data_IF_225583068273
#
_entry.id   IF_225583068273
#
_cell.length_a   1.000
_cell.length_b   1.000
_cell.length_c   1.000
_cell.angle_alpha   90.00
_cell.angle_beta   90.00
_cell.angle_gamma   90.00
#
_symmetry.space_group_name_H-M   'P 1'
#
loop_
_entity.id
_entity.type
_entity.pdbx_description
1 polymer ?
2 polymer ?
3 water ?
#
# COMPACT_ATOMS: atom_id res chain seq x y z
N UNK A 7 0.77 -14.55 8.80
CA UNK A 7 -0.64 -14.30 9.22
C UNK A 7 -1.58 -15.26 8.49
N UNK A 8 -2.28 -16.09 9.26
CA UNK A 8 -3.21 -17.06 8.70
C UNK A 8 -4.56 -16.43 8.36
N UNK A 9 -5.36 -17.12 7.56
CA UNK A 9 -6.67 -16.64 7.17
C UNK A 9 -7.54 -16.41 8.40
N UNK A 10 -7.36 -17.26 9.40
CA UNK A 10 -8.12 -17.15 10.64
C UNK A 10 -7.77 -15.86 11.36
N UNK A 11 -6.48 -15.52 11.36
CA UNK A 11 -6.01 -14.31 12.01
C UNK A 11 -6.57 -13.09 11.28
N UNK A 12 -6.63 -13.18 9.95
CA UNK A 12 -7.16 -12.08 9.14
C UNK A 12 -8.64 -11.87 9.42
N UNK A 13 -9.40 -12.96 9.53
CA UNK A 13 -10.82 -12.85 9.81
C UNK A 13 -11.06 -12.06 11.09
N UNK A 14 -10.23 -12.30 12.10
CA UNK A 14 -10.36 -11.58 13.36
C UNK A 14 -10.14 -10.08 13.15
N UNK A 15 -9.08 -9.73 12.43
CA UNK A 15 -8.74 -8.34 12.18
C UNK A 15 -9.86 -7.54 11.52
N UNK A 16 -10.62 -8.18 10.63
CA UNK A 16 -11.69 -7.47 9.94
C UNK A 16 -13.10 -7.76 10.46
N UNK A 17 -13.19 -8.14 11.73
CA UNK A 17 -14.48 -8.45 12.35
C UNK A 17 -15.54 -7.35 12.18
N UNK A 18 -15.11 -6.10 12.26
CA UNK A 18 -16.03 -4.97 12.13
C UNK A 18 -16.24 -4.49 10.70
N UNK A 19 -15.64 -5.17 9.72
CA UNK A 19 -15.79 -4.76 8.33
C UNK A 19 -17.15 -5.13 7.74
N UNK A 20 -17.58 -4.38 6.74
CA UNK A 20 -18.88 -4.61 6.10
C UNK A 20 -18.86 -5.77 5.11
N UNK A 21 -17.71 -5.97 4.46
CA UNK A 21 -17.52 -7.02 3.46
C UNK A 21 -16.27 -7.78 3.87
N UNK A 22 -16.44 -8.68 4.83
CA UNK A 22 -15.34 -9.46 5.40
C UNK A 22 -14.66 -10.49 4.50
N UNK A 23 -15.41 -11.45 3.97
CA UNK A 23 -14.80 -12.46 3.11
C UNK A 23 -14.09 -11.83 1.91
N UNK A 24 -14.69 -10.80 1.33
CA UNK A 24 -14.08 -10.13 0.17
C UNK A 24 -12.76 -9.46 0.53
N UNK A 25 -12.70 -8.88 1.73
CA UNK A 25 -11.48 -8.21 2.17
C UNK A 25 -10.39 -9.23 2.49
N UNK A 26 -10.77 -10.32 3.15
CA UNK A 26 -9.80 -11.36 3.49
C UNK A 26 -9.28 -12.02 2.22
N UNK A 27 -10.19 -12.32 1.29
CA UNK A 27 -9.81 -12.96 0.04
C UNK A 27 -8.73 -12.19 -0.71
N UNK A 28 -8.93 -10.88 -0.88
CA UNK A 28 -7.95 -10.08 -1.59
C UNK A 28 -6.66 -9.91 -0.80
N UNK A 29 -6.78 -9.79 0.52
CA UNK A 29 -5.59 -9.63 1.35
C UNK A 29 -4.70 -10.85 1.18
N UNK A 30 -5.30 -12.04 1.20
CA UNK A 30 -4.53 -13.27 1.01
C UNK A 30 -3.84 -13.24 -0.35
N UNK A 31 -4.57 -12.83 -1.39
CA UNK A 31 -3.98 -12.76 -2.73
C UNK A 31 -2.77 -11.84 -2.72
N UNK A 32 -2.91 -10.68 -2.09
CA UNK A 32 -1.82 -9.71 -2.03
C UNK A 32 -0.58 -10.19 -1.29
N UNK A 33 -0.76 -10.68 -0.07
CA UNK A 33 0.39 -11.12 0.72
C UNK A 33 1.04 -12.39 0.19
N UNK A 34 0.35 -13.09 -0.69
CA UNK A 34 0.89 -14.30 -1.29
C UNK A 34 1.83 -13.93 -2.43
N UNK A 35 1.47 -12.89 -3.18
CA UNK A 35 2.28 -12.43 -4.31
C UNK A 35 3.38 -11.47 -3.86
N UNK A 36 3.04 -10.60 -2.91
CA UNK A 36 3.98 -9.61 -2.38
C UNK A 36 4.27 -9.99 -0.94
N UNK A 37 5.27 -10.85 -0.78
CA UNK A 37 5.66 -11.38 0.53
C UNK A 37 6.22 -10.40 1.55
N UNK A 38 6.51 -9.16 1.14
CA UNK A 38 7.02 -8.21 2.11
C UNK A 38 5.94 -7.24 2.56
N UNK A 39 4.69 -7.54 2.23
CA UNK A 39 3.56 -6.72 2.67
C UNK A 39 2.92 -7.52 3.81
N UNK A 40 2.80 -6.90 4.98
CA UNK A 40 2.22 -7.59 6.13
C UNK A 40 0.93 -6.93 6.62
N UNK A 41 -0.09 -7.75 6.92
CA UNK A 41 -1.36 -7.20 7.42
C UNK A 41 -1.22 -6.83 8.89
N UNK A 42 -1.60 -5.61 9.23
CA UNK A 42 -1.51 -5.11 10.60
C UNK A 42 -2.79 -4.40 10.99
N UNK A 43 -3.27 -4.65 12.21
CA UNK A 43 -4.47 -4.00 12.72
C UNK A 43 -3.99 -2.87 13.62
N UNK A 44 -4.28 -1.63 13.23
CA UNK A 44 -3.83 -0.49 14.01
C UNK A 44 -4.88 0.61 14.04
N UNK A 45 -4.77 1.51 15.02
CA UNK A 45 -5.71 2.61 15.15
C UNK A 45 -5.40 3.65 14.08
N UNK A 46 -6.45 4.24 13.51
CA UNK A 46 -6.29 5.24 12.47
C UNK A 46 -7.03 6.52 12.85
N UNK A 47 -6.28 7.56 13.19
CA UNK A 47 -6.89 8.83 13.56
C UNK A 47 -7.41 8.90 14.99
N UNK A 48 -8.10 7.85 15.42
CA UNK A 48 -8.66 7.78 16.77
C UNK A 48 -8.36 6.40 17.36
N UNK A 49 -8.12 6.36 18.66
CA UNK A 49 -7.81 5.09 19.31
C UNK A 49 -8.84 4.00 19.11
N UNK A 50 -10.10 4.40 18.93
CA UNK A 50 -11.19 3.46 18.74
C UNK A 50 -11.42 3.06 17.29
N UNK A 51 -10.75 3.75 16.37
CA UNK A 51 -10.90 3.47 14.94
C UNK A 51 -9.82 2.51 14.45
N UNK A 52 -10.00 1.23 14.72
CA UNK A 52 -9.03 0.24 14.28
C UNK A 52 -9.34 -0.25 12.87
N UNK A 53 -8.32 -0.25 12.03
CA UNK A 53 -8.45 -0.70 10.66
C UNK A 53 -7.25 -1.57 10.31
N UNK A 54 -7.43 -2.46 9.35
CA UNK A 54 -6.33 -3.30 8.92
C UNK A 54 -5.63 -2.60 7.77
N UNK A 55 -4.31 -2.64 7.77
CA UNK A 55 -3.55 -2.05 6.68
C UNK A 55 -2.49 -3.05 6.27
N UNK A 56 -2.03 -2.93 5.03
CA UNK A 56 -0.99 -3.79 4.53
C UNK A 56 0.24 -2.89 4.50
N UNK A 57 1.21 -3.19 5.36
CA UNK A 57 2.43 -2.40 5.46
C UNK A 57 3.66 -3.20 5.08
N UNK A 58 4.57 -2.56 4.35
CA UNK A 58 5.79 -3.24 3.94
C UNK A 58 6.35 -2.59 2.69
N UNK A 59 7.02 -3.38 1.86
CA UNK A 59 7.60 -2.84 0.64
C UNK A 59 7.13 -3.62 -0.59
N UNK A 60 7.19 -2.96 -1.75
CA UNK A 60 6.84 -3.60 -3.01
C UNK A 60 8.06 -3.40 -3.90
N UNK A 61 8.38 -4.39 -4.75
CA UNK A 61 9.54 -4.29 -5.64
C UNK A 61 9.28 -3.41 -6.86
N UNK A 62 10.07 -2.35 -7.00
CA UNK A 62 9.93 -1.41 -8.11
C UNK A 62 11.24 -1.18 -8.86
N UNK A 63 11.26 -1.46 -10.17
CA UNK A 63 12.46 -1.25 -10.97
C UNK A 63 12.57 0.20 -11.43
N UNK A 64 13.75 0.80 -11.26
CA UNK A 64 13.97 2.19 -11.66
C UNK A 64 15.37 2.42 -12.21
N UNK A 65 15.43 2.90 -13.45
CA UNK A 65 16.70 3.17 -14.12
C UNK A 65 17.72 2.06 -13.99
N UNK A 66 17.27 0.81 -14.01
CA UNK A 66 18.21 -0.29 -13.93
C UNK A 66 18.12 -1.28 -12.79
N UNK A 67 17.87 -0.81 -11.57
CA UNK A 67 17.79 -1.71 -10.43
C UNK A 67 16.43 -1.73 -9.75
N UNK A 68 16.21 -2.74 -8.92
CA UNK A 68 14.96 -2.90 -8.19
C UNK A 68 15.07 -2.33 -6.78
N UNK A 69 14.05 -1.59 -6.37
CA UNK A 69 14.03 -1.00 -5.04
C UNK A 69 12.83 -1.48 -4.26
N UNK A 70 13.00 -1.62 -2.95
CA UNK A 70 11.91 -2.06 -2.09
C UNK A 70 11.27 -0.80 -1.53
N UNK A 71 10.26 -0.30 -2.25
CA UNK A 71 9.55 0.92 -1.90
C UNK A 71 8.58 0.71 -0.75
N UNK A 72 8.75 1.45 0.35
CA UNK A 72 7.90 1.35 1.55
C UNK A 72 6.53 2.01 1.42
N UNK A 73 5.48 1.21 1.57
CA UNK A 73 4.11 1.70 1.47
C UNK A 73 3.23 1.18 2.59
N UNK A 74 2.05 1.79 2.72
CA UNK A 74 1.05 1.40 3.71
C UNK A 74 -0.30 1.55 3.02
N UNK A 75 -1.05 0.46 2.94
CA UNK A 75 -2.36 0.48 2.30
C UNK A 75 -3.44 0.27 3.36
N UNK A 76 -4.15 1.34 3.71
CA UNK A 76 -5.22 1.23 4.70
C UNK A 76 -6.50 0.76 4.03
N UNK A 77 -7.06 -0.34 4.52
CA UNK A 77 -8.31 -0.85 3.96
C UNK A 77 -9.45 -0.34 4.83
N UNK A 78 -10.32 0.48 4.25
CA UNK A 78 -11.46 1.01 5.00
C UNK A 78 -12.44 -0.12 5.29
N UNK A 79 -13.31 0.08 6.28
CA UNK A 79 -14.28 -0.96 6.60
C UNK A 79 -15.31 -1.17 5.50
N UNK A 80 -15.18 -0.42 4.40
CA UNK A 80 -16.07 -0.56 3.26
C UNK A 80 -15.33 -1.21 2.08
N UNK A 81 -14.09 -1.62 2.30
CA UNK A 81 -13.33 -2.29 1.24
C UNK A 81 -14.12 -3.55 0.88
N UNK A 82 -14.17 -3.95 -0.41
CA UNK A 82 -13.59 -3.42 -1.64
C UNK A 82 -14.44 -2.41 -2.42
N UNK A 83 -15.54 -1.96 -1.84
CA UNK A 83 -16.40 -1.02 -2.55
C UNK A 83 -15.82 0.39 -2.62
N UNK A 84 -14.96 0.72 -1.65
CA UNK A 84 -14.27 2.02 -1.64
C UNK A 84 -12.78 1.71 -1.69
N UNK A 85 -11.99 2.53 -2.40
CA UNK A 85 -10.55 2.28 -2.49
C UNK A 85 -9.80 2.46 -1.17
N UNK A 86 -8.62 1.84 -1.07
CA UNK A 86 -7.80 1.94 0.13
C UNK A 86 -7.17 3.33 0.17
N UNK A 87 -6.74 3.76 1.35
CA UNK A 87 -6.05 5.04 1.47
C UNK A 87 -4.59 4.61 1.55
N UNK A 88 -3.81 5.06 0.57
CA UNK A 88 -2.41 4.64 0.46
C UNK A 88 -1.36 5.71 0.73
N UNK A 89 -0.29 5.31 1.41
CA UNK A 89 0.80 6.21 1.75
C UNK A 89 2.18 5.62 1.47
N UNK A 90 3.14 6.51 1.20
CA UNK A 90 4.52 6.09 1.01
C UNK A 90 5.06 6.31 2.43
N UNK A 91 5.82 5.35 2.95
CA UNK A 91 6.36 5.44 4.31
C UNK A 91 7.88 5.44 4.32
N UNK A 92 8.50 6.59 4.06
CA UNK A 92 9.96 6.68 4.04
C UNK A 92 10.63 6.33 5.36
N UNK A 93 11.80 5.70 5.26
CA UNK A 93 12.58 5.33 6.43
C UNK A 93 13.63 6.42 6.61
N UNK A 94 14.45 6.30 7.65
CA UNK A 94 15.48 7.30 7.93
C UNK A 94 16.53 7.46 6.83
N UNK A 95 16.71 6.44 6.00
CA UNK A 95 17.72 6.48 4.95
C UNK A 95 17.26 7.11 3.65
N UNK A 96 16.02 7.58 3.62
CA UNK A 96 15.47 8.17 2.40
C UNK A 96 14.58 9.37 2.68
N UNK A 97 14.20 10.04 1.60
CA UNK A 97 13.34 11.21 1.70
C UNK A 97 12.20 11.09 0.70
N UNK A 98 10.99 11.42 1.14
CA UNK A 98 9.84 11.33 0.26
C UNK A 98 9.88 12.44 -0.79
N UNK A 99 9.43 12.11 -2.00
CA UNK A 99 9.41 13.07 -3.09
C UNK A 99 7.99 13.51 -3.41
N UNK A 100 7.63 14.72 -2.99
CA UNK A 100 6.29 15.23 -3.27
C UNK A 100 6.22 15.47 -4.77
N UNK A 101 5.12 15.07 -5.38
CA UNK A 101 4.97 15.26 -6.81
C UNK A 101 3.59 14.95 -7.34
N UNK A 102 3.52 14.61 -8.62
CA UNK A 102 2.25 14.31 -9.25
C UNK A 102 1.39 13.30 -8.48
N UNK A 103 1.99 12.18 -8.11
CA UNK A 103 1.25 11.12 -7.42
C UNK A 103 1.44 11.00 -5.92
N UNK A 104 2.17 11.94 -5.32
CA UNK A 104 2.41 11.90 -3.88
C UNK A 104 2.28 13.30 -3.29
N UNK A 105 1.37 13.50 -2.34
CA UNK A 105 1.22 14.83 -1.77
C UNK A 105 2.12 15.10 -0.56
N UNK A 106 1.93 16.25 0.07
CA UNK A 106 2.75 16.66 1.21
C UNK A 106 2.74 15.69 2.40
N UNK A 107 1.68 14.91 2.54
CA UNK A 107 1.58 13.96 3.65
C UNK A 107 2.00 12.55 3.24
N UNK A 108 2.44 12.40 2.00
CA UNK A 108 2.86 11.09 1.53
C UNK A 108 1.70 10.29 0.98
N UNK A 109 0.52 10.91 0.88
CA UNK A 109 -0.65 10.22 0.35
C UNK A 109 -0.51 10.04 -1.16
N UNK A 110 -0.86 8.85 -1.63
CA UNK A 110 -0.76 8.52 -3.04
C UNK A 110 -2.04 8.85 -3.80
N UNK A 111 -1.87 9.42 -4.99
CA UNK A 111 -2.98 9.78 -5.87
C UNK A 111 -2.75 9.07 -7.20
N UNK A 112 -3.75 8.31 -7.64
CA UNK A 112 -3.64 7.59 -8.90
C UNK A 112 -5.00 7.48 -9.56
N UNK A 113 -5.04 7.53 -10.90
CA UNK A 113 -6.32 7.42 -11.59
C UNK A 113 -7.04 6.13 -11.14
N UNK A 114 -6.26 5.09 -10.86
CA UNK A 114 -6.82 3.80 -10.43
C UNK A 114 -7.61 3.94 -9.13
N UNK A 115 -7.12 4.76 -8.21
CA UNK A 115 -7.81 4.98 -6.95
C UNK A 115 -9.00 5.93 -7.15
N UNK A 116 -8.81 6.93 -8.00
CA UNK A 116 -9.84 7.92 -8.27
C UNK A 116 -11.12 7.36 -8.89
N UNK A 117 -10.98 6.39 -9.79
CA UNK A 117 -12.16 5.79 -10.43
C UNK A 117 -12.45 4.38 -9.93
N UNK A 118 -11.88 4.04 -8.78
CA UNK A 118 -12.05 2.73 -8.17
C UNK A 118 -13.50 2.25 -8.19
N UNK A 119 -13.71 1.03 -8.67
CA UNK A 119 -15.04 0.45 -8.72
C UNK A 119 -14.96 -1.07 -8.63
N UNK A 120 -15.61 -1.64 -7.62
CA UNK A 120 -15.64 -3.09 -7.43
C UNK A 120 -16.61 -3.61 -8.50
N UNK A 121 -16.37 -4.82 -9.05
CA UNK A 121 -15.29 -5.76 -8.77
C UNK A 121 -14.07 -5.70 -9.69
N UNK A 122 -14.08 -4.82 -10.69
CA UNK A 122 -12.93 -4.75 -11.59
C UNK A 122 -11.68 -4.24 -10.88
N UNK A 123 -11.84 -3.20 -10.07
CA UNK A 123 -10.71 -2.64 -9.34
C UNK A 123 -10.39 -3.52 -8.12
N UNK A 124 -9.11 -3.82 -7.92
CA UNK A 124 -8.70 -4.59 -6.75
C UNK A 124 -7.28 -4.23 -6.33
N UNK A 125 -6.81 -4.80 -5.22
CA UNK A 125 -5.47 -4.49 -4.73
C UNK A 125 -4.34 -4.98 -5.62
N UNK A 126 -4.50 -6.15 -6.23
CA UNK A 126 -3.47 -6.66 -7.12
C UNK A 126 -3.30 -5.70 -8.29
N UNK A 127 -4.42 -5.20 -8.81
CA UNK A 127 -4.36 -4.27 -9.92
C UNK A 127 -3.72 -2.96 -9.51
N UNK A 128 -4.04 -2.51 -8.30
CA UNK A 128 -3.50 -1.27 -7.75
C UNK A 128 -1.99 -1.36 -7.59
N UNK A 129 -1.51 -2.44 -6.98
CA UNK A 129 -0.07 -2.61 -6.78
C UNK A 129 0.66 -2.66 -8.11
N UNK A 130 0.05 -3.32 -9.10
CA UNK A 130 0.65 -3.42 -10.43
C UNK A 130 0.82 -2.01 -10.99
N UNK A 131 -0.20 -1.17 -10.82
CA UNK A 131 -0.14 0.21 -11.29
C UNK A 131 0.97 0.97 -10.56
N UNK A 132 1.07 0.77 -9.25
CA UNK A 132 2.10 1.44 -8.46
C UNK A 132 3.50 1.09 -8.95
N UNK A 133 3.72 -0.18 -9.25
CA UNK A 133 5.02 -0.62 -9.73
C UNK A 133 5.36 0.08 -11.05
N UNK A 134 4.37 0.25 -11.92
CA UNK A 134 4.61 0.93 -13.19
C UNK A 134 4.82 2.43 -12.99
N UNK A 135 3.92 3.06 -12.24
CA UNK A 135 4.01 4.50 -11.99
C UNK A 135 5.25 4.91 -11.19
N UNK A 136 5.54 4.21 -10.10
CA UNK A 136 6.71 4.55 -9.30
C UNK A 136 8.01 4.19 -10.03
N UNK A 137 7.90 3.28 -11.00
CA UNK A 137 9.06 2.89 -11.78
C UNK A 137 9.44 4.05 -12.68
N UNK A 138 8.46 4.89 -13.00
CA UNK A 138 8.70 6.06 -13.84
C UNK A 138 9.10 7.25 -12.97
N UNK A 139 8.40 7.41 -11.85
CA UNK A 139 8.68 8.49 -10.91
C UNK A 139 8.71 7.96 -9.48
N UNK A 140 9.90 7.62 -8.97
CA UNK A 140 10.04 7.11 -7.60
C UNK A 140 9.44 8.08 -6.58
N UNK A 141 8.71 7.55 -5.59
CA UNK A 141 8.09 8.40 -4.56
C UNK A 141 9.04 8.71 -3.41
N UNK A 142 10.23 8.11 -3.45
CA UNK A 142 11.25 8.32 -2.44
C UNK A 142 12.63 8.20 -3.08
N UNK A 143 13.60 8.87 -2.48
CA UNK A 143 14.98 8.84 -2.96
C UNK A 143 15.90 8.72 -1.75
N UNK A 144 16.98 7.96 -1.91
CA UNK A 144 17.93 7.76 -0.82
C UNK A 144 18.66 9.06 -0.50
N UNK A 145 18.89 9.31 0.78
CA UNK A 145 19.58 10.52 1.21
C UNK A 145 21.02 10.48 0.68
N UNK A 146 21.61 11.65 0.41
CA UNK A 146 22.98 11.70 -0.10
C UNK A 146 24.02 11.29 0.94
N UNK B 1 12.07 -6.89 2.55
CA UNK B 1 13.00 -7.04 3.69
C UNK B 1 13.43 -5.69 4.26
N UNK B 2 14.27 -4.99 3.52
CA UNK B 2 14.76 -3.68 3.94
C UNK B 2 14.38 -2.65 2.88
N UNK B 3 13.67 -1.60 3.29
CA UNK B 3 13.25 -0.56 2.36
C UNK B 3 14.45 0.14 1.73
N UNK B 4 14.38 0.35 0.42
CA UNK B 4 15.44 1.02 -0.32
C UNK B 4 14.86 2.00 -1.32
N UNK B 5 15.66 3.00 -1.69
CA UNK B 5 15.24 4.02 -2.64
C UNK B 5 16.40 4.37 -3.56
N UNK B 6 16.09 4.81 -4.79
CA UNK B 6 17.14 5.17 -5.75
C UNK B 6 17.91 6.42 -5.32
N UNK B 7 19.14 6.58 -5.83
CA UNK B 7 19.98 7.74 -5.49
C UNK B 7 19.35 9.09 -5.79
N UNK B 8 19.61 10.05 -4.90
CA UNK B 8 19.10 11.41 -5.02
C UNK B 8 19.45 11.98 -6.39
N UNK B 9 18.45 12.50 -7.09
CA UNK B 9 18.66 13.08 -8.41
C UNK B 9 17.54 14.04 -8.79
#
# INVERSE_FOLDING_TARGET
GAMGSAVSESQLKKMVSKYKYRDLTVRETVNVITLYKDLKPVLDSYGTGSRELMNLTGTIPVPYRGNTYNIPICLWLLDTYPYNPPICFVKPTSSMTIKTGKHVDANGKIYLPYLHEWKHPQSDLLGLIQVMIVVFGDEPPVFSRP
PEATAPPEE
#
